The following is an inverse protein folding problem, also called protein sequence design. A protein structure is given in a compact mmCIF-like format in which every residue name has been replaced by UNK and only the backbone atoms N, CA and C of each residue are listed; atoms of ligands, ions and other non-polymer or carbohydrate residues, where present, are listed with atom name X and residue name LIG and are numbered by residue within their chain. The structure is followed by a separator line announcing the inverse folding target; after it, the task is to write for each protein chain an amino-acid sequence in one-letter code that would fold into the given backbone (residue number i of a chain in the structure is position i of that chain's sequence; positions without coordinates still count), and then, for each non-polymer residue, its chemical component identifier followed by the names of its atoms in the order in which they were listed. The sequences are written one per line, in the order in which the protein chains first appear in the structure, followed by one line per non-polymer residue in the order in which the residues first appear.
data_IF_256476015703
#
_entry.id   IF_256476015703
#
_cell.length_a   1.000
_cell.length_b   1.000
_cell.length_c   1.000
_cell.angle_alpha   90.00
_cell.angle_beta   90.00
_cell.angle_gamma   90.00
#
_symmetry.space_group_name_H-M   'P 1'
#
loop_
_entity.id
_entity.type
_entity.pdbx_description
1 polymer ?
#
# COMPACT_ATOMS: atom_id res chain seq x y z
N UNK A 1 -18.22 20.70 16.53
CA UNK A 1 -18.46 19.43 15.88
C UNK A 1 -16.84 19.26 15.34
N UNK A 2 -15.86 19.30 15.24
CA UNK A 2 -14.78 18.03 14.92
C UNK A 2 -15.67 16.99 13.80
N UNK A 3 -15.47 17.34 12.14
CA UNK A 3 -15.84 16.35 11.58
C UNK A 3 -14.65 15.29 11.80
N UNK A 4 -15.08 14.07 12.53
CA UNK A 4 -13.90 12.95 12.70
C UNK A 4 -13.81 12.29 11.01
N UNK A 5 -12.61 12.14 10.80
CA UNK A 5 -12.86 11.56 9.62
C UNK A 5 -13.54 9.99 8.93
N UNK A 6 -14.90 10.12 8.47
CA UNK A 6 -15.27 8.99 8.35
C UNK A 6 -14.88 7.69 8.30
N UNK A 7 -15.41 7.08 8.76
CA UNK A 7 -15.72 5.58 9.14
C UNK A 7 -14.65 4.63 7.68
N UNK A 8 -13.57 4.85 7.73
CA UNK A 8 -12.36 3.91 6.75
C UNK A 8 -10.87 3.45 7.56
N UNK A 9 -11.53 2.52 8.24
CA UNK A 9 -10.61 1.70 8.50
C UNK A 9 -9.09 1.83 8.35
N UNK A 10 -8.53 1.75 9.40
CA UNK A 10 -6.98 1.39 9.99
C UNK A 10 -5.86 0.42 8.67
N UNK A 11 -5.19 0.93 7.67
CA UNK A 11 -4.56 0.43 7.19
C UNK A 11 -4.29 -0.81 7.23
N UNK A 12 -4.38 -2.07 6.62
CA UNK A 12 -4.16 -3.25 6.99
C UNK A 12 -2.71 -3.26 7.03
N UNK A 13 -1.87 -2.38 6.07
CA UNK A 13 -0.22 -2.55 6.64
C UNK A 13 -0.08 -1.70 6.49
N UNK A 14 1.43 -1.68 7.85
CA UNK A 14 2.24 -0.70 8.12
C UNK A 14 2.83 -0.21 6.33
N UNK A 15 3.65 1.10 6.74
CA UNK A 15 4.06 1.59 5.46
C UNK A 15 5.37 0.86 5.20
N UNK A 16 5.97 0.58 6.27
CA UNK A 16 7.50 -0.14 5.86
C UNK A 16 7.16 -1.73 5.44
N UNK A 17 6.40 -2.17 5.54
CA UNK A 17 5.78 -3.82 4.93
C UNK A 17 5.46 -3.86 3.50
N UNK A 18 4.82 -2.60 2.83
CA UNK A 18 4.11 -2.61 1.74
C UNK A 18 5.07 -3.03 0.43
N UNK A 19 6.04 -2.24 0.74
CA UNK A 19 6.85 -2.52 -0.80
C UNK A 19 7.80 -4.41 -0.42
N UNK A 20 8.03 -4.21 0.49
CA UNK A 20 8.41 -5.76 0.80
C UNK A 20 7.67 -6.93 0.04
N UNK A 21 6.49 -6.86 0.67
CA UNK A 21 5.20 -7.58 0.15
C UNK A 21 4.83 -7.98 -0.93
N UNK A 22 4.89 -6.59 -1.48
CA UNK A 22 4.60 -6.52 -2.88
C UNK A 22 5.48 -7.15 -3.56
N UNK A 23 7.19 -7.03 -3.42
CA UNK A 23 8.00 -7.68 -4.14
C UNK A 23 7.83 -9.22 -3.79
N UNK A 24 8.21 -9.56 -2.46
CA UNK A 24 7.38 -10.92 -2.74
C UNK A 24 6.20 -11.55 -3.67
N UNK A 25 5.18 -10.80 -3.27
CA UNK A 25 3.95 -11.26 -4.18
C UNK A 25 4.32 -11.47 -5.36
N UNK A 26 4.97 -10.42 -6.45
CA UNK A 26 6.16 -10.39 -7.68
C UNK A 26 6.70 -11.63 -8.25
N UNK A 27 7.66 -11.85 -7.31
CA UNK A 27 8.79 -12.73 -6.84
C UNK A 27 7.72 -13.98 -6.99
N UNK A 28 6.29 -14.72 -6.46
CA UNK A 28 6.14 -16.08 -6.44
C UNK A 28 5.28 -15.77 -7.52
N UNK A 29 4.91 -14.76 -8.12
CA UNK A 29 3.75 -14.69 -9.34
C UNK A 29 5.19 -14.87 -10.33
N UNK A 30 6.23 -14.51 -10.45
CA UNK A 30 7.53 -14.76 -11.51
C UNK A 30 8.00 -16.12 -11.45
N UNK A 31 8.06 -16.64 -10.24
CA UNK A 31 8.52 -18.07 -9.93
C UNK A 31 7.30 -19.27 -10.31
N UNK A 32 6.37 -19.00 -10.40
CA UNK A 32 4.80 -19.88 -10.98
C UNK A 32 4.94 -19.34 -12.55
N UNK A 33 5.30 -18.39 -13.12
CA UNK A 33 5.07 -18.72 -14.55
C UNK A 33 6.58 -19.00 -14.88
N UNK A 34 7.79 -19.08 -14.62
CA UNK A 34 9.21 -19.75 -14.90
C UNK A 34 8.28 -20.98 -15.07
N UNK A 35 8.06 -21.49 -13.94
CA UNK A 35 7.36 -23.36 -13.40
C UNK A 35 6.71 -23.80 -14.60
N UNK A 36 5.62 -23.15 -15.00
CA UNK A 36 4.91 -23.43 -15.74
C UNK A 36 5.59 -23.36 -17.40
N UNK A 37 6.09 -22.25 -17.52
CA UNK A 37 7.02 -21.99 -18.81
C UNK A 37 8.10 -23.18 -19.48
N UNK A 38 8.46 -23.56 -17.97
CA UNK A 38 9.62 -24.63 -18.59
C UNK A 38 9.26 -26.33 -18.15
N UNK A 39 8.36 -25.87 -17.31
CA UNK A 39 7.41 -27.90 -17.55
C UNK A 39 6.39 -27.91 -18.21
N UNK A 40 5.79 -26.94 -19.37
CA UNK A 40 4.54 -26.94 -19.94
C UNK A 40 4.27 -28.20 -20.39
N UNK A 41 5.06 -29.26 -20.97
CA UNK A 41 4.93 -30.65 -21.64
C UNK A 41 4.82 -31.41 -20.90
N UNK A 42 4.89 -31.17 -19.08
CA UNK A 42 4.97 -31.90 -18.03
C UNK A 42 3.71 -31.43 -17.20
N UNK A 43 2.95 -30.72 -17.90
CA UNK A 43 1.89 -29.95 -16.61
C UNK A 43 0.90 -31.03 -16.25
N UNK A 44 0.76 -31.04 -15.07
CA UNK A 44 -0.38 -32.36 -14.73
C UNK A 44 -1.28 -31.00 -13.78
N UNK A 45 -2.88 -31.98 -14.16
CA UNK A 45 -4.04 -30.99 -13.61
C UNK A 45 -3.59 -30.76 -11.90
N UNK A 46 -2.60 -31.37 -11.37
CA UNK A 46 -2.39 -31.33 -9.94
C UNK A 46 -1.91 -29.88 -9.86
N UNK A 47 -0.86 -29.13 -10.67
CA UNK A 47 -0.49 -27.98 -10.61
C UNK A 47 -1.23 -26.87 -10.73
N UNK A 48 -2.02 -27.23 -11.67
CA UNK A 48 -3.22 -26.19 -12.10
C UNK A 48 -3.75 -25.65 -10.49
N UNK A 49 -4.24 -26.74 -9.42
CA UNK A 49 -5.05 -26.67 -8.50
C UNK A 49 -3.92 -25.82 -7.60
N UNK A 50 -2.60 -25.79 -7.67
CA UNK A 50 -1.73 -24.94 -6.83
C UNK A 50 -1.20 -23.08 -7.56
N UNK A 51 -1.46 -23.56 -8.38
CA UNK A 51 -1.02 -21.81 -9.18
C UNK A 51 -2.41 -21.32 -9.53
N UNK A 52 -4.01 -21.49 -9.48
CA UNK A 52 -4.33 -20.53 -8.80
C UNK A 52 -5.01 -19.96 -7.98
N UNK A 53 -4.85 -20.77 -6.70
CA UNK A 53 -4.59 -20.09 -4.79
C UNK A 53 -3.50 -19.28 -5.14
N UNK A 54 -2.35 -19.68 -5.57
CA UNK A 54 -1.08 -18.68 -5.10
C UNK A 54 -1.51 -17.25 -6.21
N UNK A 55 -2.16 -17.37 -7.43
CA UNK A 55 -3.06 -16.33 -8.06
C UNK A 55 -3.81 -15.22 -7.48
N UNK A 56 -4.49 -16.40 -6.98
CA UNK A 56 -5.37 -15.76 -5.65
C UNK A 56 -5.07 -15.18 -4.77
N UNK A 57 -3.79 -15.42 -3.97
CA UNK A 57 -3.19 -15.14 -2.76
C UNK A 57 -2.42 -13.96 -2.83
N UNK A 58 -1.60 -13.90 -3.69
CA UNK A 58 -1.15 -12.86 -4.52
C UNK A 58 -2.10 -11.61 -4.95
N UNK A 59 -3.09 -11.80 -5.78
CA UNK A 59 -3.72 -10.39 -5.95
C UNK A 59 -4.40 -9.97 -5.01
N UNK A 60 -4.97 -10.86 -4.02
CA UNK A 60 -5.27 -10.11 -2.73
C UNK A 60 -4.33 -9.27 -1.82
N UNK A 61 -3.08 -9.74 -1.59
CA UNK A 61 -1.78 -9.39 -1.03
C UNK A 61 -1.55 -8.12 -1.83
N UNK A 62 -1.84 -8.00 -2.98
CA UNK A 62 -1.38 -6.72 -3.76
C UNK A 62 -2.56 -5.55 -4.01
N UNK A 63 -3.94 -6.07 -4.02
CA UNK A 63 -5.14 -5.45 -3.51
C UNK A 63 -4.79 -4.58 -1.70
N UNK A 64 -4.21 -5.07 -1.30
CA UNK A 64 -4.08 -4.80 0.22
C UNK A 64 -2.84 -3.72 0.72
N UNK A 65 -2.02 -4.21 -0.60
CA UNK A 65 -0.34 -2.98 -0.23
C UNK A 65 -1.40 -1.81 -1.18
N UNK A 66 -1.97 -2.02 -2.49
CA UNK A 66 -2.95 -0.44 -2.98
C UNK A 66 -3.71 0.06 -2.06
N UNK A 67 -4.19 -0.50 -1.36
CA UNK A 67 -5.25 -0.11 -0.34
C UNK A 67 -4.74 0.70 0.78
N UNK A 68 -3.92 0.17 1.36
CA UNK A 68 -2.46 0.87 2.56
C UNK A 68 -1.12 1.85 1.89
N UNK A 69 -1.68 1.67 0.80
CA UNK A 69 -0.51 2.77 0.04
C UNK A 69 -1.64 4.16 -0.28
N UNK A 70 -2.80 3.77 -0.78
CA UNK A 70 -4.12 5.06 -1.00
C UNK A 70 -4.24 5.51 0.35
N UNK A 71 -4.13 5.26 1.73
CA UNK A 71 -4.51 5.26 2.80
C UNK A 71 -3.53 6.19 3.23
N UNK A 72 -2.08 6.13 3.00
CA UNK A 72 -0.74 6.67 3.58
C UNK A 72 -0.57 7.67 2.98
N UNK A 73 -0.88 8.12 1.91
CA UNK A 73 -0.69 9.26 0.84
C UNK A 73 -2.18 10.42 1.21
N UNK A 74 -3.07 9.93 2.00
CA UNK A 74 -4.16 10.57 1.85
C UNK A 74 -3.37 11.31 3.43
N UNK A 75 -2.60 10.49 4.26
CA UNK A 75 -2.43 10.82 5.55
C UNK A 75 -1.12 11.64 5.20
N UNK A 76 -0.43 12.01 4.48
CA UNK A 76 0.74 12.48 4.01
C UNK A 76 0.59 13.66 3.77
N UNK A 77 -0.59 13.74 2.66
CA UNK A 77 -1.08 15.11 2.25
C UNK A 77 -1.98 16.34 3.72
N UNK A 78 -2.34 15.11 4.28
CA UNK A 78 -3.02 16.03 5.39
C UNK A 78 -2.07 16.65 6.99
N UNK A 79 -0.86 15.34 6.36
CA UNK A 79 -0.01 16.04 7.60
C UNK A 79 0.86 17.50 6.77
N UNK A 80 1.20 17.42 5.97
CA UNK A 80 1.44 18.34 5.13
C UNK A 80 1.20 19.94 4.92
N UNK A 81 -0.41 19.32 4.94
CA UNK A 81 -1.12 20.55 5.08
C UNK A 81 -1.11 21.27 6.30
N UNK A 82 -1.04 20.53 7.15
CA UNK A 82 -1.17 21.06 8.62
C UNK A 82 0.00 21.48 9.01
N UNK A 83 1.66 21.18 8.43
CA UNK A 83 2.43 21.82 8.65
C UNK A 83 2.73 22.93 8.29
N UNK A 84 2.19 23.62 6.86
CA UNK A 84 2.00 25.04 6.30
C UNK A 84 1.19 25.42 7.01
N UNK A 85 0.22 24.83 7.83
CA UNK A 85 -0.86 26.03 8.39
C UNK A 85 -0.08 26.58 9.56
N UNK A 86 0.44 25.37 10.25
CA UNK A 86 1.40 25.81 11.29
C UNK A 86 2.51 26.68 10.79
N UNK A 87 2.97 26.68 10.25
CA UNK A 87 4.02 27.54 9.50
C UNK A 87 3.65 28.97 8.89
N UNK A 88 2.68 29.04 8.71
CA UNK A 88 2.18 30.47 8.22
C UNK A 88 1.36 31.14 9.85
N UNK A 89 0.75 30.36 10.28
CA UNK A 89 0.80 30.90 11.88
C UNK A 89 1.89 31.20 12.80
N UNK A 90 3.08 30.84 12.49
CA UNK A 90 3.98 31.29 13.43
C UNK A 90 4.66 32.55 12.19
N UNK A 91 4.44 32.81 11.66
CA UNK A 91 5.29 33.63 10.63
C UNK A 91 4.17 34.98 11.18
N UNK A 92 2.62 34.38 10.56
CA UNK A 92 1.94 36.13 11.55
C UNK A 92 2.09 36.10 13.35
N UNK A 93 2.29 35.53 13.94
CA UNK A 93 3.03 35.52 15.24
C UNK A 93 3.91 36.37 15.34
N UNK A 94 5.09 35.82 14.49
CA UNK A 94 6.44 36.76 14.70
C UNK A 94 5.68 38.41 13.78
N UNK A 95 5.57 38.46 12.53
CA UNK A 95 5.40 39.61 12.21
C UNK A 95 4.18 41.22 13.23
N UNK A 96 3.50 40.22 14.29
CA UNK A 96 2.72 40.63 14.69
C UNK A 96 3.86 41.75 16.31
N UNK A 97 4.72 40.65 16.64
CA UNK A 97 5.45 41.25 17.75
C UNK A 97 6.61 42.27 17.46
N UNK A 98 6.73 42.78 16.48
CA UNK A 98 8.10 43.40 15.83
C UNK A 98 7.28 44.60 15.01
N UNK A 99 5.91 45.15 15.08
CA UNK A 99 5.31 46.16 15.32
C UNK A 99 4.45 46.66 16.22
#
# INVERSE_FOLDING_TARGET
MRKTPEKGGRPALPRKWILPIRLAACVAILAAIAFIFFNIDNLEMSHLFIFVPIAGVCSMALLDCRMSEAYWAKVDVEEKRKKKEKEKRMKKRKKGLTG
#
